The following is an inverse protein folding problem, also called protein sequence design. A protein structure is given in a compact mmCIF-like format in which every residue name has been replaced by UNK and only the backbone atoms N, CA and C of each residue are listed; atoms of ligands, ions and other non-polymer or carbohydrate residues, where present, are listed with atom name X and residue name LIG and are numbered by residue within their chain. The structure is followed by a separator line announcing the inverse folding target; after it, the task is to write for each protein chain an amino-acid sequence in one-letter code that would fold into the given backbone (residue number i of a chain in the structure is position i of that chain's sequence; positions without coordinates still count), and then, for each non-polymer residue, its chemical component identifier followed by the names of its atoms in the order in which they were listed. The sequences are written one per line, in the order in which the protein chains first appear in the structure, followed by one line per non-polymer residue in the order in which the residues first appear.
data_IF_685733226621
#
_entry.id   IF_685733226621
#
_cell.length_a   1.000
_cell.length_b   1.000
_cell.length_c   1.000
_cell.angle_alpha   90.00
_cell.angle_beta   90.00
_cell.angle_gamma   90.00
#
_symmetry.space_group_name_H-M   'P 1'
#
loop_
_entity.id
_entity.type
_entity.pdbx_description
1 polymer ?
#
# COMPACT_ATOMS: atom_id res chain seq x y z
N UNK A 1 -25.85 -65.96 1.25
CA UNK A 1 -25.78 -64.58 0.67
C UNK A 1 -24.39 -64.19 -0.38
N UNK A 2 -24.81 -64.28 -1.63
CA UNK A 2 -23.57 -64.36 -2.59
C UNK A 2 -22.46 -63.21 -2.29
N UNK A 3 -21.09 -63.93 -3.23
CA UNK A 3 -20.32 -62.32 -3.55
C UNK A 3 -20.82 -62.06 -4.55
N UNK A 4 -19.88 -60.49 -4.57
CA UNK A 4 -19.83 -60.22 -5.77
C UNK A 4 -18.59 -59.13 -6.26
N UNK A 5 -17.66 -59.88 -6.66
CA UNK A 5 -17.07 -59.08 -7.54
C UNK A 5 -17.06 -58.10 -7.21
N UNK A 6 -15.43 -57.25 -7.71
CA UNK A 6 -14.37 -56.64 -8.37
C UNK A 6 -14.38 -55.38 -8.57
N UNK A 7 -13.24 -55.01 -8.42
CA UNK A 7 -12.88 -53.04 -8.36
C UNK A 7 -12.46 -52.62 -10.06
N UNK A 8 -13.01 -51.54 -9.97
CA UNK A 8 -12.80 -49.98 -11.16
C UNK A 8 -12.46 -49.68 -11.21
N UNK A 9 -11.56 -48.70 -10.60
CA UNK A 9 -10.93 -47.86 -10.89
C UNK A 9 -11.21 -46.95 -12.43
N UNK A 10 -11.46 -45.60 -12.86
CA UNK A 10 -11.92 -45.05 -13.82
C UNK A 10 -11.44 -43.70 -13.12
N UNK A 11 -10.30 -43.15 -12.80
CA UNK A 11 -9.71 -41.66 -12.88
C UNK A 11 -10.36 -41.29 -14.38
N UNK A 12 -11.29 -40.22 -14.21
CA UNK A 12 -11.40 -39.35 -15.60
C UNK A 12 -12.08 -38.25 -15.09
N UNK A 13 -11.83 -37.59 -14.25
CA UNK A 13 -12.20 -35.92 -14.55
C UNK A 13 -11.61 -35.13 -15.72
N UNK A 14 -12.30 -35.08 -16.21
CA UNK A 14 -11.95 -34.52 -17.94
C UNK A 14 -11.93 -32.95 -16.98
N UNK A 15 -10.55 -32.13 -17.18
CA UNK A 15 -10.76 -30.59 -17.12
C UNK A 15 -10.95 -29.96 -18.29
N UNK A 16 -12.24 -29.04 -17.81
CA UNK A 16 -12.95 -28.07 -18.26
C UNK A 16 -11.68 -27.03 -17.74
N UNK A 17 -11.31 -26.32 -19.23
CA UNK A 17 -10.70 -25.16 -18.77
C UNK A 17 -11.06 -24.32 -17.54
N UNK A 18 -10.70 -24.26 -16.47
CA UNK A 18 -10.98 -22.52 -15.07
C UNK A 18 -10.95 -21.76 -16.44
N UNK A 19 -11.74 -21.06 -16.60
CA UNK A 19 -12.22 -19.66 -17.02
C UNK A 19 -12.58 -19.08 -15.78
N UNK A 20 -11.12 -19.48 -15.26
CA UNK A 20 -10.96 -17.90 -14.16
C UNK A 20 -10.99 -16.66 -14.87
N UNK A 21 -12.16 -16.14 -14.81
CA UNK A 21 -12.89 -14.65 -14.66
C UNK A 21 -11.34 -14.26 -13.61
N UNK A 22 -10.42 -13.97 -13.52
CA UNK A 22 -9.75 -12.95 -12.61
C UNK A 22 -10.41 -12.18 -14.39
N UNK A 23 -11.48 -11.16 -13.83
CA UNK A 23 -11.63 -9.98 -14.36
C UNK A 23 -10.20 -8.94 -13.66
N UNK A 24 -9.42 -8.79 -14.69
CA UNK A 24 -8.54 -8.08 -14.18
C UNK A 24 -9.23 -6.60 -13.25
N UNK A 25 -8.64 -6.38 -11.63
CA UNK A 25 -8.42 -5.82 -11.20
C UNK A 25 -8.38 -4.13 -12.23
N UNK A 26 -9.27 -3.80 -13.01
CA UNK A 26 -9.46 -2.12 -14.04
C UNK A 26 -9.13 -1.41 -13.05
N UNK A 27 -7.88 -0.36 -13.07
CA UNK A 27 -8.07 0.87 -11.88
C UNK A 27 -9.50 1.30 -11.56
N UNK A 28 -9.90 1.11 -10.60
CA UNK A 28 -11.49 1.71 -10.24
C UNK A 28 -10.36 3.30 -9.26
N UNK A 29 -10.43 4.48 -10.56
CA UNK A 29 -10.56 5.56 -10.66
C UNK A 29 -9.57 5.76 -9.34
N UNK A 30 -7.85 5.86 -9.99
CA UNK A 30 -6.87 6.51 -9.01
C UNK A 30 -7.24 8.23 -8.48
N UNK A 31 -7.97 8.57 -9.48
CA UNK A 31 -8.08 9.92 -9.75
C UNK A 31 -9.16 10.52 -8.20
N UNK A 32 -9.99 9.69 -7.52
CA UNK A 32 -10.86 9.61 -6.61
C UNK A 32 -9.98 8.81 -5.06
N UNK A 33 -9.35 8.06 -5.28
CA UNK A 33 -8.83 7.66 -3.89
C UNK A 33 -7.62 8.50 -4.10
N UNK A 34 -6.88 8.64 -4.91
CA UNK A 34 -5.44 10.24 -4.56
C UNK A 34 -6.23 11.17 -4.14
N UNK A 35 -7.15 11.58 -4.12
CA UNK A 35 -7.65 13.11 -3.33
C UNK A 35 -8.50 12.75 -2.12
N UNK A 36 -8.48 11.16 -1.78
CA UNK A 36 -8.84 11.06 -0.75
C UNK A 36 -7.25 10.54 0.51
N UNK A 37 -6.47 10.41 -0.66
CA UNK A 37 -4.91 10.37 0.24
C UNK A 37 -4.55 12.17 0.29
N UNK A 38 -4.59 12.89 -0.78
CA UNK A 38 -4.31 14.41 -0.04
C UNK A 38 -5.09 14.37 1.15
N UNK A 39 -6.19 14.37 1.14
CA UNK A 39 -7.18 14.81 2.17
C UNK A 39 -6.74 14.28 3.54
N UNK A 40 -5.92 13.07 3.95
CA UNK A 40 -5.19 12.10 4.82
C UNK A 40 -3.98 12.58 5.20
N UNK A 41 -3.49 13.29 3.97
CA UNK A 41 -1.91 13.91 4.52
C UNK A 41 -2.50 15.31 5.25
N UNK A 42 -3.56 15.94 5.09
CA UNK A 42 -3.35 17.19 5.61
C UNK A 42 -4.35 17.09 6.77
N UNK A 43 -5.24 15.69 7.15
CA UNK A 43 -5.65 15.62 8.31
C UNK A 43 -4.60 15.37 8.95
N UNK A 44 -4.06 14.75 8.84
CA UNK A 44 -2.36 13.59 9.52
C UNK A 44 -1.51 14.54 10.05
N UNK A 45 -1.44 15.62 9.28
CA UNK A 45 -0.29 16.90 9.62
C UNK A 45 -1.25 17.97 10.30
N UNK A 46 -2.85 17.91 10.38
CA UNK A 46 -3.05 18.80 11.45
C UNK A 46 -3.33 18.51 12.56
N UNK A 47 -3.76 16.86 12.56
CA UNK A 47 -3.57 15.99 13.75
C UNK A 47 -2.26 16.04 14.67
N UNK A 48 -0.56 16.32 13.87
CA UNK A 48 0.05 16.29 15.10
C UNK A 48 0.69 17.84 15.09
N UNK A 49 0.07 18.71 14.42
CA UNK A 49 0.08 19.96 15.42
C UNK A 49 -1.10 20.06 16.72
N UNK A 50 -2.07 19.35 17.01
CA UNK A 50 -2.50 19.33 18.13
C UNK A 50 -2.24 18.21 18.88
N UNK A 51 -1.58 17.34 19.09
CA UNK A 51 -0.72 16.03 19.61
C UNK A 51 -1.44 15.06 18.97
N UNK A 52 -2.38 14.69 18.52
CA UNK A 52 -2.62 13.29 18.11
C UNK A 52 -1.97 12.56 17.26
N UNK A 53 -1.15 12.51 17.73
CA UNK A 53 -0.07 11.95 16.90
C UNK A 53 -0.53 10.05 16.61
N UNK A 54 -1.42 9.60 17.39
CA UNK A 54 -1.77 8.17 17.41
C UNK A 54 -2.37 8.03 15.76
N UNK A 55 -3.87 9.05 15.59
CA UNK A 55 -4.69 9.19 14.74
C UNK A 55 -3.68 9.91 13.35
N UNK A 56 -3.02 10.41 13.34
CA UNK A 56 -2.19 11.64 12.80
C UNK A 56 -1.28 9.86 11.80
N UNK A 57 -0.45 9.19 12.35
CA UNK A 57 -0.05 7.91 12.09
C UNK A 57 -0.96 7.31 11.05
N UNK A 58 -2.09 7.11 11.81
CA UNK A 58 -3.28 6.15 11.08
C UNK A 58 -3.80 6.58 9.56
N UNK A 59 -3.97 7.93 9.88
CA UNK A 59 -4.75 9.01 8.11
C UNK A 59 -3.17 8.77 7.54
N UNK A 60 -2.07 8.79 7.77
CA UNK A 60 -1.02 8.91 7.17
C UNK A 60 -0.48 7.81 6.22
N UNK A 61 -0.33 6.43 7.14
CA UNK A 61 -0.28 5.01 6.65
C UNK A 61 -1.88 4.74 5.55
N UNK A 62 -2.61 5.59 5.78
CA UNK A 62 -3.96 5.38 4.74
C UNK A 62 -3.40 5.82 3.30
N UNK A 63 -2.85 7.44 3.54
CA UNK A 63 -2.71 7.80 2.52
C UNK A 63 -1.51 7.48 2.14
N UNK A 64 -0.30 6.41 2.51
CA UNK A 64 0.78 5.55 2.00
C UNK A 64 0.78 5.12 1.18
N UNK A 65 -0.75 3.83 1.53
CA UNK A 65 -0.83 2.40 0.69
C UNK A 65 -1.86 2.85 -0.67
N UNK A 66 -2.40 4.44 -0.78
CA UNK A 66 -3.45 4.52 -1.56
C UNK A 66 -2.19 4.93 -2.54
N UNK A 67 -1.53 5.98 -2.37
CA UNK A 67 -0.11 6.65 -2.97
C UNK A 67 0.75 5.35 -3.37
N UNK A 68 0.96 4.74 -2.70
CA UNK A 68 1.72 3.29 -3.36
C UNK A 68 0.82 2.71 -4.10
N UNK A 69 0.26 2.41 -4.14
CA UNK A 69 -1.47 1.48 -5.16
C UNK A 69 -1.38 2.76 -6.23
N UNK A 70 -1.51 3.74 -6.43
CA UNK A 70 -2.00 4.28 -7.86
C UNK A 70 -0.50 4.67 -8.81
N UNK A 71 0.14 4.95 -7.24
CA UNK A 71 2.14 5.91 -8.40
C UNK A 71 3.24 4.54 -8.21
N UNK A 72 3.08 3.85 -7.21
CA UNK A 72 4.38 2.38 -6.83
C UNK A 72 5.38 3.23 -6.13
N UNK A 73 6.17 2.84 -5.57
CA UNK A 73 6.13 2.41 -4.19
C UNK A 73 7.85 4.27 -4.39
N UNK A 74 7.77 3.86 -5.27
CA UNK A 74 9.52 4.72 -5.62
C UNK A 74 8.43 6.06 -6.22
N UNK A 75 7.17 6.88 -6.35
CA UNK A 75 6.94 7.65 -6.52
C UNK A 75 7.36 9.08 -5.42
N UNK A 76 7.49 10.27 -6.14
CA UNK A 76 8.12 11.27 -4.86
C UNK A 76 6.70 11.69 -4.63
N UNK A 77 5.98 11.52 -4.99
CA UNK A 77 4.43 12.37 -4.11
C UNK A 77 4.38 11.21 -2.75
N UNK A 78 4.92 10.29 -2.22
CA UNK A 78 5.07 9.15 -1.42
C UNK A 78 6.13 10.13 0.00
N UNK A 79 7.06 10.82 -0.41
CA UNK A 79 8.08 11.65 0.04
C UNK A 79 7.27 12.15 1.60
N UNK A 80 6.07 13.50 0.95
CA UNK A 80 5.27 14.15 2.03
C UNK A 80 4.59 13.04 3.27
N UNK A 81 4.07 12.01 2.69
CA UNK A 81 3.09 11.28 3.69
C UNK A 81 4.12 10.21 4.31
N UNK A 82 5.28 10.17 3.85
CA UNK A 82 6.07 9.39 4.37
C UNK A 82 7.04 10.26 5.50
N UNK A 83 7.46 11.63 5.29
CA UNK A 83 8.42 12.42 6.30
C UNK A 83 6.86 12.62 7.10
N UNK A 84 6.04 12.91 7.22
CA UNK A 84 5.30 13.34 8.13
C UNK A 84 4.61 12.01 8.75
N UNK A 85 4.71 10.78 8.29
CA UNK A 85 4.35 9.87 9.07
C UNK A 85 5.99 9.17 10.30
N UNK A 86 7.03 9.68 9.70
CA UNK A 86 8.25 9.95 10.06
C UNK A 86 8.08 10.58 11.98
N UNK A 87 7.81 12.20 11.33
CA UNK A 87 7.67 12.96 12.66
C UNK A 87 6.46 12.40 13.42
N UNK A 88 5.04 11.76 13.27
CA UNK A 88 4.74 11.18 14.39
C UNK A 88 5.16 10.11 15.05
N UNK A 89 5.66 9.37 14.23
CA UNK A 89 6.01 8.01 14.61
C UNK A 89 7.70 8.25 16.17
N UNK A 90 8.32 9.30 15.58
CA UNK A 90 9.24 10.36 16.25
C UNK A 90 8.71 10.89 17.43
N UNK A 91 7.29 11.40 17.44
CA UNK A 91 6.85 12.01 18.56
C UNK A 91 6.52 11.03 19.39
N UNK A 92 6.04 9.87 19.06
CA UNK A 92 5.61 8.89 20.04
C UNK A 92 7.03 8.24 20.70
N UNK A 93 7.92 8.04 20.12
CA UNK A 93 9.50 7.41 20.63
C UNK A 93 10.01 7.10 19.73
N UNK A 94 8.86 6.33 18.63
CA UNK A 94 9.26 5.02 17.61
C UNK A 94 10.73 5.79 16.69
N UNK A 95 11.98 6.13 17.39
CA UNK A 95 12.88 6.64 16.52
C UNK A 95 13.23 5.62 15.35
N UNK A 96 13.50 4.23 15.94
CA UNK A 96 13.81 3.44 14.80
C UNK A 96 12.99 3.67 13.20
N UNK A 97 11.84 3.68 13.80
CA UNK A 97 10.62 3.31 12.90
C UNK A 97 10.76 5.01 11.98
N UNK A 98 10.94 5.86 12.65
CA UNK A 98 10.95 7.24 12.04
C UNK A 98 12.03 7.85 11.38
N UNK A 99 13.24 6.97 11.68
CA UNK A 99 14.41 6.85 10.91
C UNK A 99 14.05 6.56 9.44
N UNK A 100 13.84 4.86 9.57
CA UNK A 100 13.35 4.26 8.29
C UNK A 100 12.56 5.25 7.19
N UNK A 101 11.90 5.94 7.61
CA UNK A 101 10.39 6.66 6.89
C UNK A 101 10.85 7.62 6.20
N UNK A 102 11.95 8.54 7.53
CA UNK A 102 12.89 9.88 6.89
C UNK A 102 13.48 9.63 5.65
N UNK A 103 14.24 8.48 5.90
CA UNK A 103 15.84 7.68 5.01
C UNK A 103 14.64 8.18 3.53
N UNK A 104 13.50 6.95 3.39
CA UNK A 104 13.19 6.99 2.42
C UNK A 104 12.65 8.10 1.42
N UNK A 105 11.90 8.93 2.18
CA UNK A 105 11.27 10.22 1.70
C UNK A 105 12.31 10.97 1.41
N UNK A 106 13.96 10.86 2.14
CA UNK A 106 15.04 11.44 1.41
C UNK A 106 15.35 10.80 0.11
N UNK A 107 15.19 9.36 0.14
CA UNK A 107 16.15 8.74 -0.81
C UNK A 107 14.72 9.35 -1.93
N UNK A 108 13.75 9.41 -1.96
CA UNK A 108 12.88 9.65 -3.06
C UNK A 108 12.62 10.91 -3.88
N UNK A 109 13.11 11.85 -2.64
CA UNK A 109 13.64 13.71 -3.01
C UNK A 109 14.89 13.17 -3.67
N UNK A 110 15.80 12.64 -3.40
CA UNK A 110 17.30 12.96 -4.25
C UNK A 110 17.06 11.81 -5.54
N UNK A 111 16.33 10.99 -5.82
CA UNK A 111 16.18 10.57 -6.93
C UNK A 111 15.59 11.70 -8.12
N UNK A 112 14.49 12.24 -7.62
CA UNK A 112 14.26 13.12 -8.62
C UNK A 112 15.33 14.69 -8.95
N UNK A 113 15.69 14.54 -8.07
CA UNK A 113 16.93 15.67 -8.45
C UNK A 113 17.89 15.98 -9.15
N UNK A 114 18.39 13.86 -9.14
CA UNK A 114 19.57 13.42 -10.06
C UNK A 114 18.64 13.41 -11.52
N UNK A 115 17.75 13.51 -11.77
CA UNK A 115 16.77 13.16 -12.94
C UNK A 115 16.76 15.10 -13.76
N UNK A 116 16.78 15.78 -13.00
CA UNK A 116 16.65 16.85 -13.01
C UNK A 116 17.93 18.19 -13.71
N UNK A 117 19.01 17.20 -13.40
CA UNK A 117 20.74 17.91 -13.85
C UNK A 117 21.13 17.09 -14.98
N UNK A 118 20.36 16.63 -16.42
CA UNK A 118 20.41 16.19 -17.52
C UNK A 118 19.73 17.11 -18.79
#
# INVERSE_FOLDING_TARGET
MTEHTGPATGSGTAGGPATGSGTAGGPATGSGAVGSADAAVALGTRLEAVGEHARAEEALRHAVRIYEAAYGPDDRRLALPLNALGTACAARGRLAEAERLLTRSLALLARDRAEEET
#
